data_IF_663900885951
#
_entry.id   IF_663900885951
#
_cell.length_a   1.000
_cell.length_b   1.000
_cell.length_c   1.000
_cell.angle_alpha   90.00
_cell.angle_beta   90.00
_cell.angle_gamma   90.00
#
_symmetry.space_group_name_H-M   'P 1'
#
loop_
_entity.id
_entity.type
_entity.pdbx_description
1 polymer ?
#
# COMPACT_ATOMS: atom_id res chain seq x y z
N UNK A 1 11.99 -14.96 13.78
CA UNK A 1 11.31 -16.44 14.20
C UNK A 1 10.21 -16.02 14.15
N UNK A 2 9.60 -16.99 13.56
CA UNK A 2 7.73 -16.72 13.66
C UNK A 2 7.49 -17.61 15.07
N UNK A 3 6.00 -16.99 15.26
CA UNK A 3 5.87 -17.42 16.55
C UNK A 3 5.42 -19.31 16.47
N UNK A 4 5.63 -20.36 17.00
CA UNK A 4 5.05 -21.43 16.96
C UNK A 4 3.92 -21.74 16.65
N UNK A 5 2.89 -21.12 17.28
CA UNK A 5 1.80 -21.62 17.12
C UNK A 5 1.19 -21.01 15.45
N UNK A 6 1.83 -19.92 14.95
CA UNK A 6 1.38 -19.73 13.38
C UNK A 6 1.60 -20.86 12.76
N UNK A 7 3.07 -21.31 12.92
CA UNK A 7 3.67 -22.10 11.88
C UNK A 7 2.91 -23.33 12.12
N UNK A 8 2.48 -23.96 13.58
CA UNK A 8 1.31 -24.63 13.29
C UNK A 8 0.23 -24.68 12.69
N UNK A 9 -0.25 -23.72 13.08
CA UNK A 9 -1.30 -23.20 11.97
C UNK A 9 -1.33 -23.14 10.27
N UNK A 10 -0.36 -21.98 9.99
CA UNK A 10 -0.13 -22.11 8.75
C UNK A 10 1.26 -22.32 7.98
N UNK A 11 1.32 -23.25 7.82
CA UNK A 11 3.01 -23.88 7.51
C UNK A 11 3.27 -23.94 6.76
N UNK A 12 2.02 -24.17 5.60
CA UNK A 12 2.39 -23.87 3.74
C UNK A 12 2.48 -22.08 3.72
N UNK A 13 2.62 -20.79 4.42
CA UNK A 13 2.63 -19.90 4.22
C UNK A 13 4.43 -19.36 4.89
N UNK A 14 4.79 -19.98 5.42
CA UNK A 14 6.36 -19.62 5.77
C UNK A 14 7.55 -20.43 5.47
N UNK A 15 7.05 -21.72 4.86
CA UNK A 15 7.85 -22.44 4.20
C UNK A 15 8.70 -21.88 3.13
N UNK A 16 9.85 -22.73 2.53
CA UNK A 16 9.95 -21.93 1.26
C UNK A 16 9.12 -22.54 0.02
N UNK A 17 9.05 -21.42 -0.40
CA UNK A 17 8.30 -21.60 -1.97
C UNK A 17 9.05 -21.42 -3.24
N UNK A 18 8.44 -21.95 -3.94
CA UNK A 18 9.16 -21.69 -5.33
C UNK A 18 8.61 -20.44 -6.18
N UNK A 19 9.58 -19.70 -6.56
CA UNK A 19 9.38 -18.49 -7.16
C UNK A 19 9.77 -18.34 -8.46
N UNK A 20 9.35 -18.08 -9.51
CA UNK A 20 10.04 -17.63 -11.08
C UNK A 20 11.84 -18.17 -11.01
N UNK A 21 11.49 -19.71 -10.69
CA UNK A 21 12.71 -20.68 -10.98
C UNK A 21 13.80 -20.74 -9.40
N UNK A 22 13.43 -19.78 -8.83
CA UNK A 22 14.41 -20.09 -7.52
C UNK A 22 13.46 -20.46 -6.18
N UNK A 23 14.32 -21.29 -5.50
CA UNK A 23 13.37 -21.73 -4.07
C UNK A 23 14.29 -20.62 -3.53
N UNK A 24 12.90 -19.98 -2.30
CA UNK A 24 13.09 -18.98 -1.42
C UNK A 24 12.41 -19.21 -0.08
N UNK A 25 13.10 -18.94 1.06
CA UNK A 25 12.76 -19.18 2.27
C UNK A 25 12.22 -18.08 2.72
N UNK A 26 11.10 -18.22 3.33
CA UNK A 26 10.09 -16.94 3.48
C UNK A 26 10.52 -16.37 4.97
N UNK A 27 11.00 -17.16 5.58
CA UNK A 27 11.31 -16.31 7.17
C UNK A 27 12.94 -16.05 6.87
N UNK A 28 13.20 -16.45 6.17
CA UNK A 28 14.88 -16.15 6.09
C UNK A 28 14.83 -14.32 5.23
N UNK A 29 13.93 -14.48 4.33
CA UNK A 29 13.67 -13.30 3.75
C UNK A 29 12.98 -12.06 4.45
N UNK A 30 12.28 -12.21 5.39
CA UNK A 30 11.65 -11.80 6.34
C UNK A 30 12.69 -11.28 7.22
N UNK A 31 13.39 -12.10 7.66
CA UNK A 31 14.60 -11.56 8.74
C UNK A 31 15.74 -10.56 7.91
N UNK A 32 16.06 -11.04 6.61
CA UNK A 32 17.26 -10.58 6.12
C UNK A 32 16.57 -8.79 6.19
N UNK A 33 15.38 -8.64 5.00
CA UNK A 33 14.87 -7.57 4.76
C UNK A 33 14.63 -6.72 5.56
N UNK A 34 13.86 -7.28 7.43
CA UNK A 34 13.85 -6.80 8.52
C UNK A 34 15.16 -6.12 8.82
N UNK A 35 16.29 -7.07 8.85
CA UNK A 35 17.52 -7.00 9.47
C UNK A 35 17.74 -4.94 8.34
N UNK A 36 17.72 -5.27 6.99
CA UNK A 36 18.40 -4.14 6.65
C UNK A 36 17.90 -2.79 6.66
N UNK A 37 16.44 -3.00 6.41
CA UNK A 37 15.47 -2.09 6.41
C UNK A 37 15.55 -1.26 8.18
N UNK A 38 15.64 -1.97 8.97
CA UNK A 38 14.89 -1.39 10.29
C UNK A 38 15.29 -0.32 10.70
N UNK A 39 16.71 -0.08 10.75
CA UNK A 39 17.28 1.14 11.10
C UNK A 39 16.75 2.49 10.34
N UNK A 40 15.90 2.49 9.27
CA UNK A 40 15.68 3.45 8.34
C UNK A 40 14.18 3.76 8.54
N UNK A 41 13.49 2.60 9.34
CA UNK A 41 12.22 2.45 9.47
C UNK A 41 12.41 2.96 10.79
N UNK A 42 12.78 3.21 11.83
CA UNK A 42 13.42 3.58 12.90
C UNK A 42 13.48 4.76 12.71
N UNK A 43 14.12 5.35 12.00
CA UNK A 43 14.67 6.77 11.99
C UNK A 43 13.66 7.41 11.20
N UNK A 44 12.68 6.97 10.18
CA UNK A 44 11.62 7.63 10.00
C UNK A 44 10.35 7.86 10.95
N UNK A 45 9.79 6.96 11.60
CA UNK A 45 9.39 6.40 12.77
C UNK A 45 9.40 7.72 14.20
N UNK A 46 10.79 7.92 13.75
CA UNK A 46 11.67 8.87 15.10
C UNK A 46 11.11 10.32 14.77
N UNK A 47 11.49 10.23 13.53
CA UNK A 47 11.21 11.65 12.72
C UNK A 47 9.86 12.41 12.84
N UNK A 48 8.85 11.26 12.69
CA UNK A 48 6.99 11.61 12.66
C UNK A 48 7.24 12.12 14.29
N UNK A 49 7.27 11.35 15.06
CA UNK A 49 7.21 11.47 17.07
C UNK A 49 8.06 13.01 16.94
N UNK A 50 9.33 13.25 16.29
CA UNK A 50 9.71 14.61 16.60
C UNK A 50 8.61 16.01 16.30
N UNK A 51 8.30 15.40 14.63
CA UNK A 51 7.16 16.70 14.45
C UNK A 51 5.92 16.79 15.25
N UNK A 52 5.81 15.42 15.59
CA UNK A 52 4.31 15.77 16.20
C UNK A 52 4.19 15.82 17.68
N UNK A 53 5.41 16.13 18.74
CA UNK A 53 5.64 16.59 19.86
C UNK A 53 6.23 17.93 19.85
N UNK A 54 7.06 18.12 18.57
CA UNK A 54 7.27 19.62 18.35
C UNK A 54 6.54 20.76 19.36
N UNK A 55 7.18 21.60 20.31
CA UNK A 55 6.37 22.80 20.66
C UNK A 55 6.10 24.26 19.72
N UNK A 56 7.16 23.88 18.76
CA UNK A 56 6.62 24.59 17.63
C UNK A 56 5.02 24.95 16.71
N UNK A 57 4.82 25.77 16.36
CA UNK A 57 3.62 26.16 15.98
C UNK A 57 3.28 25.33 14.67
N UNK A 58 1.81 25.16 14.45
CA UNK A 58 1.90 24.08 13.66
C UNK A 58 1.99 24.61 12.30
N UNK A 59 2.00 25.99 11.68
CA UNK A 59 2.34 26.42 10.40
C UNK A 59 4.03 26.31 10.50
N UNK A 60 5.03 26.21 11.43
CA UNK A 60 6.40 25.82 11.37
C UNK A 60 6.66 24.39 11.50
N UNK A 61 5.74 23.70 12.41
CA UNK A 61 6.28 22.08 12.39
C UNK A 61 5.81 21.42 10.88
N UNK A 62 4.83 22.48 9.86
CA UNK A 62 4.10 21.60 8.69
C UNK A 62 4.16 22.07 7.71
N UNK A 63 5.34 22.79 7.90
CA UNK A 63 6.19 23.88 6.72
C UNK A 63 6.10 23.34 5.08
N UNK A 64 6.09 23.87 4.32
CA UNK A 64 6.23 23.12 2.75
C UNK A 64 7.71 23.36 2.50
N UNK A 65 8.44 21.79 1.68
CA UNK A 65 9.88 21.92 1.43
C UNK A 65 10.29 22.58 0.77
N UNK A 66 11.60 23.27 1.35
CA UNK A 66 12.74 23.94 0.94
C UNK A 66 12.71 23.16 -0.50
N UNK A 67 12.94 24.75 -1.73
CA UNK A 67 12.94 24.59 -2.89
C UNK A 67 14.11 23.59 -3.12
N UNK A 68 15.33 24.34 -2.30
CA UNK A 68 17.20 23.52 -2.60
C UNK A 68 16.52 22.22 -1.62
N UNK A 69 15.76 21.66 -0.94
CA UNK A 69 15.56 20.41 -0.58
C UNK A 69 15.86 19.54 -1.36
N UNK A 70 16.66 18.94 -0.59
CA UNK A 70 17.82 17.44 -1.81
C UNK A 70 17.44 15.87 -1.26
N UNK A 71 16.85 15.07 -2.26
CA UNK A 71 16.20 13.99 -2.73
C UNK A 71 17.46 13.18 -3.49
N UNK A 72 18.25 11.92 -2.57
CA UNK A 72 18.71 10.88 -3.55
C UNK A 72 18.00 10.46 -4.34
N UNK A 73 18.09 9.68 -5.94
CA UNK A 73 17.08 9.63 -6.99
C UNK A 73 17.58 7.83 -6.49
N UNK A 74 16.00 7.23 -6.18
CA UNK A 74 16.31 5.71 -5.91
C UNK A 74 16.82 4.82 -7.04
N UNK A 75 17.08 5.52 -8.07
CA UNK A 75 17.79 4.95 -9.48
C UNK A 75 18.79 5.11 -10.01
N UNK A 76 18.86 6.41 -9.77
CA UNK A 76 20.57 6.86 -10.15
C UNK A 76 22.06 7.12 -8.75
N UNK A 77 20.97 7.40 -8.09
CA UNK A 77 22.05 8.04 -6.58
C UNK A 77 22.02 9.60 -6.77
N UNK A 78 21.39 10.17 -7.98
CA UNK A 78 21.66 11.79 -7.73
C UNK A 78 21.02 12.02 -7.08
N UNK A 79 21.39 13.71 -6.49
CA UNK A 79 21.07 14.33 -5.47
C UNK A 79 19.99 14.82 -6.76
N UNK A 80 18.86 15.51 -6.04
CA UNK A 80 17.92 15.86 -7.06
C UNK A 80 16.73 17.15 -5.81
N UNK A 81 17.27 17.94 -6.55
CA UNK A 81 15.89 19.43 -5.22
C UNK A 81 14.49 19.05 -5.27
N UNK A 82 14.22 19.50 -4.68
CA UNK A 82 12.21 19.74 -4.67
C UNK A 82 12.32 20.75 -5.72
N UNK A 83 12.93 21.53 -6.00
CA UNK A 83 12.48 22.43 -7.39
C UNK A 83 12.26 21.82 -8.50
N UNK A 84 13.53 20.93 -8.92
CA UNK A 84 13.48 19.99 -9.92
C UNK A 84 12.53 18.99 -9.79
N UNK A 85 11.66 18.45 -8.93
CA UNK A 85 10.91 17.98 -9.51
C UNK A 85 9.79 18.27 -9.58
N UNK A 86 9.33 19.55 -8.98
CA UNK A 86 8.22 20.25 -8.88
C UNK A 86 8.48 20.72 -10.60
N UNK A 87 9.36 21.81 -11.21
CA UNK A 87 9.91 21.62 -12.20
C UNK A 87 9.78 20.33 -13.49
N UNK A 88 9.71 19.18 -13.02
CA UNK A 88 9.62 18.03 -14.09
C UNK A 88 8.17 17.94 -14.34
N UNK A 89 7.47 18.22 -13.68
CA UNK A 89 5.38 18.20 -13.51
C UNK A 89 5.37 19.29 -14.30
N UNK A 90 5.63 20.63 -14.39
CA UNK A 90 5.68 21.26 -15.18
C UNK A 90 6.40 21.38 -16.64
N UNK A 91 7.12 20.78 -16.77
CA UNK A 91 7.66 20.40 -17.87
C UNK A 91 6.89 19.03 -19.03
N UNK A 92 6.08 18.27 -18.24
CA UNK A 92 5.34 17.53 -18.48
C UNK A 92 3.69 18.06 -19.26
N UNK A 93 3.46 18.85 -17.97
CA UNK A 93 2.27 19.53 -18.51
C UNK A 93 2.40 20.39 -19.74
N UNK A 94 3.60 21.58 -19.88
CA UNK A 94 4.29 21.72 -20.75
C UNK A 94 4.89 21.37 -21.93
N UNK A 95 4.85 19.91 -21.89
CA UNK A 95 5.31 19.18 -23.70
C UNK A 95 6.69 19.20 -23.53
N UNK A 96 7.36 19.94 -22.74
CA UNK A 96 8.82 20.94 -22.60
C UNK A 96 9.59 19.32 -22.23
N UNK A 97 10.98 19.18 -22.79
CA UNK A 97 12.24 18.11 -23.24
C UNK A 97 12.57 19.06 -22.00
N UNK A 98 13.62 18.30 -20.95
CA UNK A 98 14.41 18.93 -19.75
C UNK A 98 15.10 17.93 -19.00
N UNK A 99 16.59 17.93 -19.26
CA UNK A 99 17.18 16.57 -17.95
C UNK A 99 16.41 16.25 -16.59
N UNK A 100 15.17 17.21 -16.49
CA UNK A 100 14.36 17.08 -15.05
C UNK A 100 13.02 16.76 -14.94
N UNK A 101 12.58 16.14 -16.49
CA UNK A 101 11.17 15.54 -16.95
C UNK A 101 11.70 14.54 -16.36
N UNK A 102 10.05 14.20 -15.56
CA UNK A 102 10.16 12.64 -14.72
C UNK A 102 8.89 11.99 -15.28
N UNK A 103 8.39 10.90 -15.43
CA UNK A 103 6.53 10.59 -15.42
C UNK A 103 6.67 9.04 -14.89
N UNK A 104 5.16 9.16 -14.39
CA UNK A 104 5.14 7.96 -13.58
C UNK A 104 5.21 6.66 -14.52
N UNK A 105 6.03 5.19 -14.19
CA UNK A 105 5.61 4.27 -14.93
C UNK A 105 6.40 4.46 -16.83
N UNK A 106 7.31 5.45 -16.80
CA UNK A 106 8.19 5.68 -18.43
C UNK A 106 9.48 4.73 -18.68
N UNK A 107 9.85 4.18 -17.81
CA UNK A 107 10.79 3.12 -17.43
C UNK A 107 10.54 1.67 -17.39
N UNK A 108 9.23 0.90 -16.64
CA UNK A 108 8.73 -0.45 -16.67
C UNK A 108 7.19 -0.10 -17.05
N UNK A 109 6.55 -0.46 -17.74
CA UNK A 109 5.19 -0.17 -18.48
C UNK A 109 4.00 -0.88 -17.33
N UNK A 110 2.82 -0.36 -17.83
CA UNK A 110 1.73 -1.22 -16.78
C UNK A 110 1.33 -2.21 -17.30
N UNK A 111 1.55 -3.24 -16.35
CA UNK A 111 0.30 -4.44 -17.21
C UNK A 111 -1.43 -3.95 -17.16
N UNK A 112 -1.77 -3.96 -18.51
CA UNK A 112 -3.29 -3.77 -18.79
C UNK A 112 -4.31 -4.02 -17.76
N UNK A 113 -4.08 -5.16 -16.96
CA UNK A 113 -4.90 -5.28 -16.08
C UNK A 113 -4.93 -4.48 -14.77
N UNK A 114 -4.04 -3.75 -14.32
CA UNK A 114 -3.86 -2.60 -13.89
C UNK A 114 -3.43 -1.37 -14.04
N UNK A 115 -3.72 -1.13 -15.38
CA UNK A 115 -3.36 -0.23 -15.76
C UNK A 115 -5.17 1.14 -15.70
N UNK A 116 -4.72 1.90 -14.98
CA UNK A 116 -6.20 2.86 -14.24
C UNK A 116 -6.91 3.23 -15.03
N UNK A 117 -6.39 3.74 -16.44
CA UNK A 117 -7.15 4.11 -17.84
C UNK A 117 -7.63 3.21 -18.25
N UNK A 118 -7.21 2.05 -18.42
CA UNK A 118 -7.66 0.90 -18.86
C UNK A 118 -8.53 0.50 -18.30
N UNK A 119 -8.66 0.58 -16.53
CA UNK A 119 -10.17 -0.38 -16.20
C UNK A 119 -10.45 0.80 -14.61
N UNK A 120 -11.11 1.70 -15.85
CA UNK A 120 -12.21 3.04 -14.54
C UNK A 120 -13.28 1.82 -14.45
N UNK A 121 -13.42 2.99 -12.94
CA UNK A 121 -14.48 2.35 -12.31
C UNK A 121 -13.95 2.33 -10.68
N UNK A 122 -15.20 1.18 -10.04
CA UNK A 122 -14.87 1.32 -8.82
C UNK A 122 -13.89 0.33 -8.25
N UNK A 123 -13.42 0.83 -6.73
CA UNK A 123 -12.35 -0.20 -6.25
C UNK A 123 -13.12 -0.99 -4.76
N UNK A 124 -13.30 -2.08 -4.49
CA UNK A 124 -14.09 -2.21 -3.58
C UNK A 124 -12.97 -2.99 -2.56
N UNK A 125 -12.74 -2.52 -1.27
CA UNK A 125 -11.80 -2.94 -0.29
C UNK A 125 -12.74 -4.01 0.67
N UNK A 126 -12.10 -4.73 1.32
CA UNK A 126 -12.21 -5.44 2.16
C UNK A 126 -11.62 -6.65 2.98
N UNK A 127 -11.62 -7.31 3.82
CA UNK A 127 -11.07 -8.51 4.73
C UNK A 127 -11.33 -9.65 3.58
N UNK A 128 -9.99 -10.40 3.82
CA UNK A 128 -10.01 -12.29 2.86
C UNK A 128 -10.19 -13.01 4.17
N UNK A 129 -10.25 -12.50 5.19
CA UNK A 129 -11.15 -13.10 6.16
C UNK A 129 -12.13 -12.57 6.84
N UNK A 130 -13.08 -13.25 7.51
CA UNK A 130 -13.39 -14.59 6.67
C UNK A 130 -13.43 -15.22 5.77
N UNK A 131 -13.30 -16.15 4.77
CA UNK A 131 -13.15 -16.36 3.38
C UNK A 131 -14.38 -16.58 2.63
N UNK A 132 -15.80 -16.20 3.06
CA UNK A 132 -16.49 -15.99 2.45
C UNK A 132 -16.79 -14.61 2.23
N UNK A 133 -15.91 -13.88 2.77
CA UNK A 133 -15.73 -11.94 1.96
C UNK A 133 -14.71 -12.25 0.76
N UNK A 134 -13.56 -12.81 1.09
CA UNK A 134 -12.96 -12.88 -0.07
C UNK A 134 -13.61 -13.73 -1.74
N UNK A 135 -14.63 -14.67 -1.28
CA UNK A 135 -15.75 -14.96 -2.66
C UNK A 135 -15.98 -14.02 -3.01
N UNK A 136 -17.24 -13.31 -2.38
CA UNK A 136 -18.11 -12.16 -2.05
C UNK A 136 -17.25 -10.86 -3.56
N UNK A 137 -16.00 -11.09 -2.95
CA UNK A 137 -14.93 -9.53 -3.68
C UNK A 137 -14.45 -10.50 -4.89
N UNK A 138 -14.24 -11.28 -4.77
CA UNK A 138 -13.99 -12.42 -6.15
C UNK A 138 -15.09 -12.77 -7.34
N UNK A 139 -16.66 -12.95 -6.68
CA UNK A 139 -17.50 -12.54 -7.32
C UNK A 139 -18.05 -11.08 -7.74
N UNK A 140 -17.83 -10.01 -7.29
CA UNK A 140 -18.06 -8.77 -7.87
C UNK A 140 -17.90 -8.36 -9.00
N UNK A 141 -18.86 -7.67 -9.70
CA UNK A 141 -18.16 -7.18 -11.15
C UNK A 141 -17.57 -5.77 -10.57
N UNK A 142 -16.87 -5.09 -9.87
CA UNK A 142 -15.82 -4.25 -9.62
C UNK A 142 -14.76 -4.41 -10.42
N UNK A 143 -14.03 -3.59 -11.01
CA UNK A 143 -12.79 -4.19 -11.80
C UNK A 143 -11.74 -4.34 -11.06
N UNK A 144 -12.06 -3.77 -9.64
CA UNK A 144 -10.62 -3.99 -8.81
C UNK A 144 -10.69 -4.60 -7.25
N UNK A 145 -9.90 -5.07 -6.64
CA UNK A 145 -10.32 -5.39 -5.35
C UNK A 145 -8.77 -4.99 -4.29
N UNK A 146 -9.07 -4.58 -3.32
CA UNK A 146 -8.02 -4.22 -2.40
C UNK A 146 -8.85 -5.11 -1.28
N UNK A 147 -7.38 -6.54 -1.39
CA UNK A 147 -7.53 -7.10 0.20
C UNK A 147 -6.81 -6.81 1.21
N UNK A 148 -7.90 -6.41 2.03
CA UNK A 148 -7.23 -5.35 3.11
C UNK A 148 -6.15 -6.84 4.29
N UNK A 149 -5.13 -6.06 4.53
CA UNK A 149 -4.47 -6.75 5.67
C UNK A 149 -4.42 -5.69 6.82
N UNK A 150 -5.07 -4.86 6.95
CA UNK A 150 -4.71 -3.85 7.59
C UNK A 150 -5.95 -3.21 8.39
N UNK A 151 -6.53 -2.35 8.46
CA UNK A 151 -7.88 -1.78 8.99
C UNK A 151 -9.31 -2.44 8.78
N UNK A 152 -9.47 -3.91 7.95
CA UNK A 152 -10.48 -3.91 7.61
C UNK A 152 -10.06 -5.81 8.34
N UNK A 153 -9.03 -5.76 9.22
CA UNK A 153 -8.56 -7.26 9.41
C UNK A 153 -8.43 -6.68 10.89
N UNK A 154 -8.81 -5.95 11.39
CA UNK A 154 -8.54 -6.01 13.33
C UNK A 154 -8.47 -7.32 13.90
N UNK A 155 -7.46 -6.85 15.31
CA UNK A 155 -7.22 -8.12 15.95
C UNK A 155 -8.78 -8.64 16.62
N UNK A 156 -9.14 -9.71 17.10
CA UNK A 156 -10.17 -10.28 17.02
C UNK A 156 -10.19 -9.92 18.98
N UNK A 157 -11.57 -9.64 19.12
CA UNK A 157 -11.60 -9.52 20.76
C UNK A 157 -12.71 -11.02 21.37
N UNK A 158 -12.01 -11.48 22.61
CA UNK A 158 -12.79 -12.39 23.23
C UNK A 158 -14.45 -11.66 23.07
N UNK A 159 -15.02 -12.76 23.80
CA UNK A 159 -16.15 -12.19 24.36
C UNK A 159 -16.48 -11.78 25.63
N UNK A 160 -15.48 -11.71 26.24
CA UNK A 160 -15.44 -10.82 27.89
C UNK A 160 -14.40 -9.79 27.12
N UNK A 161 -14.72 -9.33 26.08
CA UNK A 161 -13.88 -8.02 25.62
C UNK A 161 -11.85 -7.84 26.04
N UNK A 162 -11.47 -8.91 26.21
CA UNK A 162 -10.05 -9.07 26.24
C UNK A 162 -9.67 -9.42 24.56
N UNK A 163 -8.81 -8.68 24.59
CA UNK A 163 -7.42 -9.06 23.02
C UNK A 163 -7.50 -10.57 22.82
N UNK A 164 -8.29 -10.93 21.81
CA UNK A 164 -7.75 -12.40 21.52
C UNK A 164 -6.31 -12.20 21.15
N UNK A 165 -5.36 -13.15 21.66
CA UNK A 165 -3.85 -13.03 21.47
C UNK A 165 -3.71 -13.95 19.88
N UNK A 166 -4.74 -14.08 19.63
CA UNK A 166 -4.56 -14.79 17.82
C UNK A 166 -4.58 -14.27 17.12
N UNK A 167 -3.51 -14.52 15.99
CA UNK A 167 -3.05 -13.10 15.08
C UNK A 167 -3.70 -14.00 13.94
N UNK A 168 -4.56 -14.34 14.33
CA UNK A 168 -5.41 -14.88 13.28
C UNK A 168 -6.03 -14.69 12.04
N UNK A 169 -6.15 -13.01 11.22
CA UNK A 169 -7.14 -12.64 11.25
C UNK A 169 -6.12 -12.19 10.15
N UNK A 170 -4.96 -11.64 9.75
CA UNK A 170 -3.74 -11.35 8.65
C UNK A 170 -3.38 -12.86 8.06
N UNK A 171 -3.04 -13.52 9.25
CA UNK A 171 -2.71 -15.06 8.50
C UNK A 171 -3.44 -15.93 7.78
N UNK A 172 -4.45 -15.63 8.04
CA UNK A 172 -5.83 -16.23 7.49
C UNK A 172 -6.01 -15.85 6.49
N UNK A 173 -6.48 -14.45 6.13
CA UNK A 173 -6.33 -13.87 4.65
C UNK A 173 -5.55 -14.56 3.69
N UNK A 174 -4.32 -14.36 4.15
CA UNK A 174 -3.12 -14.61 3.68
C UNK A 174 -3.44 -16.51 2.92
N UNK A 175 -3.62 -16.60 3.36
CA UNK A 175 -3.71 -18.28 3.27
C UNK A 175 -4.53 -18.77 2.68
N UNK A 176 -6.06 -17.94 3.12
CA UNK A 176 -7.35 -18.09 1.74
C UNK A 176 -6.94 -17.39 0.76
N UNK A 177 -5.87 -16.48 0.61
CA UNK A 177 -5.47 -15.74 -0.75
C UNK A 177 -4.51 -17.14 -1.34
N UNK A 178 -3.40 -17.50 -1.00
CA UNK A 178 -2.87 -18.32 -1.42
C UNK A 178 -3.85 -19.78 -1.81
N UNK A 179 -4.82 -19.94 -1.20
CA UNK A 179 -5.41 -20.97 -1.57
C UNK A 179 -6.68 -20.97 -2.55
N UNK A 180 -7.00 -19.85 -2.83
CA UNK A 180 -8.04 -19.37 -3.84
C UNK A 180 -7.08 -19.05 -5.21
N UNK A 181 -5.75 -18.83 -4.91
CA UNK A 181 -5.13 -18.69 -6.54
C UNK A 181 -4.19 -19.90 -6.65
N UNK A 182 -4.24 -20.90 -6.16
CA UNK A 182 -3.91 -22.24 -6.33
C UNK A 182 -5.16 -23.14 -6.90
N UNK A 183 -6.30 -22.55 -6.60
CA UNK A 183 -7.40 -23.35 -7.20
C UNK A 183 -8.01 -24.18 -6.26
N UNK A 184 -7.63 -23.92 -5.04
CA UNK A 184 -8.34 -25.01 -4.31
C UNK A 184 -9.92 -24.87 -3.54
N UNK A 185 -10.11 -23.52 -4.48
CA UNK A 185 -11.72 -22.99 -3.97
C UNK A 185 -12.73 -22.93 -5.34
N UNK A 186 -11.90 -23.38 -6.57
CA UNK A 186 -12.78 -23.44 -8.11
C UNK A 186 -13.67 -23.99 -7.98
N UNK A 187 -14.50 -25.26 -7.11
CA UNK A 187 -15.32 -25.66 -7.31
C UNK A 187 -16.06 -26.32 -6.16
N UNK A 188 -15.59 -25.76 -5.24
CA UNK A 188 -15.63 -26.57 -3.52
C UNK A 188 -16.64 -25.30 -2.91
N UNK A 189 -17.75 -25.55 -2.07
CA UNK A 189 -18.18 -24.64 -1.63
C UNK A 189 -17.89 -24.27 0.11
N UNK A 190 -17.75 -23.04 0.13
CA UNK A 190 -17.57 -23.13 1.77
C UNK A 190 -18.73 -22.63 2.59
N UNK A 191 -18.60 -23.20 3.43
CA UNK A 191 -19.82 -23.46 4.69
C UNK A 191 -19.78 -23.00 5.52
N UNK A 192 -20.54 -22.40 6.50
CA UNK A 192 -20.41 -21.40 7.62
C UNK A 192 -21.60 -21.07 8.21
N UNK A 193 -21.71 -21.24 9.85
CA UNK A 193 -23.14 -21.13 10.30
C UNK A 193 -22.98 -19.70 10.74
N UNK A 194 -23.57 -18.36 10.29
CA UNK A 194 -23.62 -17.43 11.00
C UNK A 194 -25.84 -17.14 10.94
N UNK A 195 -25.54 -16.55 12.03
CA UNK A 195 -26.80 -16.40 13.59
C UNK A 195 -27.74 -17.80 13.31
N UNK A 196 -27.20 -18.57 13.66
CA UNK A 196 -27.98 -20.14 13.72
C UNK A 196 -28.28 -20.31 12.16
N UNK A 197 -28.18 -19.93 11.35
CA UNK A 197 -28.45 -20.74 9.78
C UNK A 197 -26.35 -21.08 9.11
N UNK A 198 -27.03 -22.41 8.24
CA UNK A 198 -25.68 -22.58 7.80
C UNK A 198 -25.85 -21.97 6.49
N UNK A 199 -24.93 -21.35 5.91
CA UNK A 199 -24.98 -20.47 4.39
C UNK A 199 -23.73 -21.37 3.59
N UNK A 200 -23.87 -21.47 2.46
CA UNK A 200 -22.94 -21.88 1.18
C UNK A 200 -22.42 -20.62 0.32
N UNK A 201 -20.75 -20.54 -0.06
CA UNK A 201 -20.91 -19.77 -0.46
C UNK A 201 -19.97 -20.23 -1.70
N UNK A 202 -19.74 -19.65 -2.90
CA UNK A 202 -19.14 -20.43 -3.96
C UNK A 202 -18.43 -19.14 -4.92
N UNK A 203 -17.07 -19.36 -5.28
CA UNK A 203 -16.78 -18.42 -6.11
C UNK A 203 -17.31 -18.92 -7.64
N UNK A 204 -18.28 -18.23 -7.75
CA UNK A 204 -18.96 -18.36 -9.20
C UNK A 204 -18.76 -17.23 -10.89
N UNK A 205 -17.46 -16.57 -10.47
CA UNK A 205 -16.95 -16.01 -11.56
C UNK A 205 -15.61 -16.52 -11.55
N UNK A 206 -15.34 -17.09 -12.83
CA UNK A 206 -14.19 -17.48 -13.78
C UNK A 206 -12.89 -16.76 -13.15
N UNK A 207 -11.88 -17.59 -12.79
CA UNK A 207 -10.39 -16.68 -12.88
C UNK A 207 -9.79 -15.07 -13.60
N UNK A 208 -10.10 -15.89 -15.10
CA UNK A 208 -9.99 -14.47 -16.23
C UNK A 208 -10.67 -13.44 -15.86
N UNK A 209 -11.97 -13.05 -14.73
CA UNK A 209 -13.03 -12.12 -14.86
C UNK A 209 -12.68 -11.45 -13.62
N UNK A 210 -11.68 -12.31 -12.71
CA UNK A 210 -11.45 -11.51 -11.12
C UNK A 210 -11.34 -10.06 -11.18
N UNK A 211 -11.53 -9.69 -9.78
CA UNK A 211 -11.17 -7.81 -10.10
C UNK A 211 -9.55 -8.35 -9.53
N UNK A 212 -8.80 -7.25 -10.30
CA UNK A 212 -7.16 -7.22 -10.23
C UNK A 212 -7.29 -6.64 -8.82
N UNK A 213 -6.19 -7.43 -8.25
CA UNK A 213 -5.77 -7.39 -6.78
C UNK A 213 -5.09 -6.60 -6.32
N UNK A 214 -4.97 -5.56 -5.29
CA UNK A 214 -4.34 -4.62 -4.94
C UNK A 214 -4.19 -5.14 -3.06
N UNK A 215 -3.09 -5.65 -2.78
CA UNK A 215 -2.89 -6.28 -1.63
C UNK A 215 -2.89 -5.00 -0.26
N UNK A 216 -3.32 -4.55 0.58
CA UNK A 216 -3.08 -3.47 1.52
C UNK A 216 -2.40 -4.24 3.10
N UNK A 217 -1.05 -4.13 2.60
CA UNK A 217 -0.36 -4.05 4.00
C UNK A 217 -0.34 -3.01 4.82
N UNK A 218 -0.18 -3.59 6.46
CA UNK A 218 -0.17 -2.65 6.99
C UNK A 218 0.79 -0.98 6.92
N UNK A 219 0.43 -0.14 7.80
CA UNK A 219 1.20 1.14 7.75
C UNK A 219 2.45 1.20 8.23
N UNK A 220 3.34 1.53 7.92
CA UNK A 220 5.23 1.76 8.35
C UNK A 220 5.12 1.57 9.96
N UNK A 221 4.43 1.66 10.51
CA UNK A 221 3.85 1.81 11.91
C UNK A 221 3.50 0.77 12.90
N UNK A 222 3.43 -0.20 12.38
CA UNK A 222 2.82 -1.60 12.71
C UNK A 222 3.62 -2.76 13.06
N UNK A 223 3.83 -3.04 14.23
CA UNK A 223 4.67 -4.05 14.47
C UNK A 223 4.28 -5.04 14.75
N UNK A 224 4.87 -5.95 14.32
CA UNK A 224 3.79 -7.86 14.14
C UNK A 224 4.51 -8.24 15.68
N UNK A 225 4.36 -8.46 16.93
CA UNK A 225 4.98 -9.31 18.16
C UNK A 225 5.18 -10.51 17.66
N UNK A 226 4.32 -11.36 16.82
CA UNK A 226 3.98 -12.47 16.39
C UNK A 226 5.36 -13.59 15.61
N UNK A 227 6.09 -12.20 14.51
CA UNK A 227 6.99 -12.75 14.09
C UNK A 227 8.36 -11.42 14.07
N UNK A 228 9.02 -12.16 15.01
CA UNK A 228 10.36 -11.28 15.48
C UNK A 228 11.77 -12.00 14.40
N UNK A 229 12.61 -11.15 14.78
CA UNK A 229 14.04 -10.88 13.93
C UNK A 229 15.05 -9.91 14.87
N UNK A 230 15.71 -11.07 15.47
CA UNK A 230 16.84 -10.58 16.83
C UNK A 230 16.23 -10.46 18.10
N UNK A 231 15.18 -10.91 18.56
CA UNK A 231 14.26 -10.77 19.59
C UNK A 231 13.56 -9.54 19.53
N UNK A 232 13.19 -9.18 18.67
CA UNK A 232 12.31 -8.01 18.00
C UNK A 232 11.16 -7.69 17.27
N UNK A 233 9.92 -7.45 17.24
CA UNK A 233 9.07 -7.61 16.54
C UNK A 233 9.23 -6.88 15.39
N UNK A 234 9.37 -7.50 14.37
CA UNK A 234 9.42 -7.31 12.48
C UNK A 234 8.71 -5.68 12.33
N UNK A 235 8.86 -5.22 11.48
CA UNK A 235 7.38 -4.62 10.53
C UNK A 235 6.83 -5.17 9.77
N UNK A 236 5.52 -4.92 10.03
CA UNK A 236 4.15 -5.86 9.67
C UNK A 236 4.15 -5.40 8.34
N UNK A 237 4.93 -4.02 7.51
CA UNK A 237 4.78 -3.99 6.42
C UNK A 237 5.82 -5.31 5.33
N UNK A 238 6.86 -5.26 6.10
CA UNK A 238 7.64 -6.10 5.57
C UNK A 238 7.34 -7.64 5.69
N UNK A 239 6.86 -8.17 6.37
CA UNK A 239 6.22 -9.58 6.75
C UNK A 239 4.75 -9.41 5.47
N UNK A 240 3.88 -8.82 5.66
CA UNK A 240 2.71 -9.16 4.72
C UNK A 240 3.30 -8.69 2.98
N UNK A 241 4.15 -7.77 2.94
CA UNK A 241 4.73 -7.94 1.22
C UNK A 241 5.19 -9.20 0.98
N UNK A 242 6.25 -9.66 1.99
CA UNK A 242 6.79 -10.83 1.95
C UNK A 242 5.71 -11.86 1.32
N UNK A 243 4.72 -11.71 2.76
CA UNK A 243 4.13 -13.30 2.53
C UNK A 243 3.25 -13.43 0.85
N UNK A 244 2.51 -12.22 0.74
CA UNK A 244 2.04 -11.82 -0.49
C UNK A 244 2.55 -12.44 -1.79
N UNK A 245 4.09 -11.73 -1.58
CA UNK A 245 4.90 -11.96 -3.09
C UNK A 245 5.33 -13.48 -2.98
N UNK A 246 5.83 -13.98 -2.50
CA UNK A 246 6.40 -15.30 -2.07
C UNK A 246 5.24 -15.89 -2.35
N UNK A 247 4.38 -16.40 -1.68
CA UNK A 247 3.01 -16.90 -1.96
C UNK A 247 1.67 -17.15 -2.89
N UNK A 248 2.20 -15.81 -3.55
CA UNK A 248 1.09 -15.98 -4.26
C UNK A 248 1.68 -15.61 -5.96
N UNK A 249 2.70 -15.17 -6.21
CA UNK A 249 3.21 -14.73 -7.39
C UNK A 249 3.48 -15.36 -8.40
N UNK A 250 3.86 -17.09 -8.58
CA UNK A 250 3.84 -17.95 -9.42
C UNK A 250 2.30 -18.31 -9.74
N UNK A 251 1.29 -17.85 -9.41
CA UNK A 251 0.29 -18.26 -9.28
C UNK A 251 -1.12 -16.97 -10.05
N UNK A 252 -0.49 -15.91 -9.31
CA UNK A 252 -0.80 -14.90 -10.12
C UNK A 252 -0.29 -14.53 -11.42
N UNK A 253 0.66 -14.46 -11.73
CA UNK A 253 1.74 -14.72 -13.00
C UNK A 253 1.27 -15.55 -14.34
N UNK A 254 0.85 -17.01 -13.55
CA UNK A 254 0.25 -17.73 -14.36
C UNK A 254 -0.97 -17.38 -14.83
N UNK A 255 -2.06 -16.61 -13.85
CA UNK A 255 -2.83 -15.84 -14.59
C UNK A 255 -3.50 -14.65 -15.27
N UNK A 256 -1.76 -14.30 -15.70
CA UNK A 256 -1.82 -13.29 -16.84
C UNK A 256 -1.86 -12.04 -15.67
N UNK A 257 -1.60 -11.76 -14.85
CA UNK A 257 -1.50 -10.79 -13.77
C UNK A 257 -0.40 -10.56 -12.83
N UNK A 258 -0.57 -9.44 -12.11
CA UNK A 258 0.99 -9.17 -11.54
C UNK A 258 0.57 -9.73 -9.96
N UNK A 259 1.86 -9.27 -9.38
CA UNK A 259 1.68 -8.48 -7.65
C UNK A 259 2.05 -7.19 -7.33
N UNK A 260 0.75 -6.68 -6.66
CA UNK A 260 0.34 -5.19 -6.63
C UNK A 260 0.06 -4.85 -5.48
N UNK A 261 -0.03 -3.99 -4.64
CA UNK A 261 -0.25 -3.04 -3.52
C UNK A 261 -1.12 -2.05 -3.68
N UNK A 262 -1.41 -1.46 -2.29
CA UNK A 262 -2.29 -0.77 -1.93
C UNK A 262 -1.34 -0.29 -0.75
N UNK A 263 -0.63 1.17 -0.81
CA UNK A 263 0.15 1.29 0.06
C UNK A 263 -0.70 2.29 1.49
N UNK A 264 -0.49 2.16 2.66
CA UNK A 264 -1.62 2.95 3.49
C UNK A 264 -0.68 4.25 4.03
N UNK A 265 -0.72 4.75 4.73
CA UNK A 265 -0.04 5.98 6.16
C UNK A 265 1.03 6.32 5.48
N UNK A 266 1.41 6.69 4.19
CA UNK A 266 2.71 7.13 4.26
C UNK A 266 2.50 8.74 4.21
N UNK A 267 3.73 9.50 4.76
CA UNK A 267 4.27 10.49 4.92
C UNK A 267 5.11 11.39 4.31
N UNK A 268 5.90 10.62 4.15
CA UNK A 268 7.13 11.26 3.71
C UNK A 268 8.19 11.05 2.89
N UNK A 269 8.76 11.12 1.52
CA UNK A 269 9.11 10.79 0.63
C UNK A 269 10.75 10.29 1.24
N UNK A 270 10.99 9.93 2.87
CA UNK A 270 11.91 8.79 3.30
C UNK A 270 11.42 7.39 3.55
N UNK A 271 10.03 7.37 3.73
CA UNK A 271 9.42 6.51 3.94
C UNK A 271 8.73 5.74 2.32
N UNK A 272 8.58 6.53 1.54
CA UNK A 272 8.46 6.09 0.02
C UNK A 272 9.62 5.34 -0.25
N UNK A 273 11.09 5.80 0.03
CA UNK A 273 11.93 5.19 -0.79
C UNK A 273 12.59 3.73 0.38
N UNK A 274 12.10 3.99 1.59
CA UNK A 274 12.00 2.70 2.23
C UNK A 274 11.42 1.42 1.70
N UNK A 275 10.11 1.90 1.32
CA UNK A 275 8.85 0.89 0.40
C UNK A 275 9.76 0.98 -1.16
N UNK A 276 10.37 1.85 -1.57
CA UNK A 276 11.02 1.09 -2.85
C UNK A 276 12.08 0.42 -2.92
N UNK A 277 12.88 0.11 -1.82
CA UNK A 277 14.02 -0.71 -1.37
C UNK A 277 13.68 -1.60 -1.10
N UNK A 278 12.41 -2.11 -0.43
CA UNK A 278 11.50 -3.14 0.27
C UNK A 278 11.36 -3.85 -1.49
N UNK A 279 10.88 -3.48 -2.24
CA UNK A 279 9.97 -3.65 -3.45
C UNK A 279 11.10 -3.82 -4.14
N UNK A 280 12.24 -3.08 -4.61
CA UNK A 280 13.45 -3.22 -5.09
C UNK A 280 13.86 -4.60 -4.94
N UNK A 281 14.27 -4.49 -3.98
CA UNK A 281 15.31 -6.07 -2.89
C UNK A 281 14.31 -7.70 -3.12
N UNK A 282 13.24 -7.23 -2.75
CA UNK A 282 12.33 -8.17 -3.25
C UNK A 282 11.80 -8.67 -4.07
N UNK A 283 12.00 -7.86 -5.39
CA UNK A 283 12.23 -8.07 -6.96
C UNK A 283 13.36 -8.85 -7.51
N UNK A 284 14.66 -7.89 -6.85
CA UNK A 284 15.57 -8.81 -7.35
C UNK A 284 16.28 -10.07 -6.70
N UNK A 285 15.35 -10.61 -5.71
CA UNK A 285 15.37 -11.95 -5.03
C UNK A 285 14.73 -12.78 -5.75
N UNK A 286 13.70 -12.75 -6.24
CA UNK A 286 13.08 -13.69 -7.09
C UNK A 286 13.34 -13.60 -8.78
N UNK A 287 14.56 -12.24 -9.42
CA UNK A 287 14.53 -12.22 -10.43
C UNK A 287 13.96 -11.89 -11.53
N UNK A 288 12.99 -10.55 -11.31
CA UNK A 288 12.83 -10.04 -11.79
C UNK A 288 12.59 -8.47 -11.77
N UNK A 289 12.60 -7.66 -13.28
CA UNK A 289 13.45 -6.11 -12.95
C UNK A 289 12.57 -5.53 -11.84
N UNK A 290 13.07 -4.38 -11.13
CA UNK A 290 12.71 -3.44 -10.54
C UNK A 290 11.50 -2.17 -10.78
N UNK A 291 10.99 -2.22 -10.23
CA UNK A 291 9.14 -1.67 -11.02
C UNK A 291 8.52 -2.61 -11.55
N UNK A 292 8.50 -3.95 -11.28
CA UNK A 292 7.67 -5.39 -12.06
C UNK A 292 6.45 -4.87 -10.82
N UNK A 293 6.67 -4.94 -9.43
CA UNK A 293 5.73 -4.77 -8.89
C UNK A 293 4.66 -2.99 -8.55
N UNK A 294 3.67 -3.14 -9.09
CA UNK A 294 2.92 -1.71 -9.20
C UNK A 294 2.38 -1.62 -8.29
N UNK A 295 2.07 -0.03 -7.51
CA UNK A 295 1.71 0.20 -6.24
C UNK A 295 0.53 1.41 -6.64
N UNK A 296 -0.57 1.42 -5.81
CA UNK A 296 -1.36 2.84 -5.45
C UNK A 296 -1.42 3.17 -3.83
N UNK A 297 -0.91 4.25 -3.54
CA UNK A 297 -0.74 5.33 -2.57
C UNK A 297 -1.78 5.38 -1.93
N UNK A 298 -2.30 5.29 -0.60
CA UNK A 298 -3.29 6.06 0.05
C UNK A 298 -3.08 7.32 0.56
N UNK A 299 -3.35 8.62 -0.23
CA UNK A 299 -3.21 9.56 0.33
C UNK A 299 -4.03 10.18 1.17
N UNK A 300 -3.58 9.52 2.47
CA UNK A 300 -4.76 9.96 3.53
C UNK A 300 -3.74 10.54 5.17
N UNK A 301 -2.67 11.04 4.57
CA UNK A 301 -1.62 12.03 5.67
C UNK A 301 -1.75 13.13 5.73
N UNK A 302 -2.12 14.07 6.29
CA UNK A 302 -2.24 15.71 6.37
C UNK A 302 -1.17 16.13 5.40
N UNK A 303 -0.05 15.57 6.43
CA UNK A 303 1.81 15.95 5.91
C UNK A 303 1.88 15.06 4.50
N UNK A 304 1.40 14.22 3.90
CA UNK A 304 2.05 13.68 3.13
C UNK A 304 1.44 15.24 2.04
N UNK A 305 0.47 15.63 1.99
CA UNK A 305 0.10 16.40 0.78
C UNK A 305 1.63 17.67 0.71
N UNK A 306 2.11 18.17 1.68
CA UNK A 306 3.12 18.35 1.44
C UNK A 306 4.40 18.23 0.66
N UNK A 307 4.35 16.97 0.77
CA UNK A 307 5.74 15.91 0.59
C UNK A 307 4.85 15.18 -1.26
N UNK A 308 3.70 15.02 -1.51
CA UNK A 308 3.04 14.55 -2.50
C UNK A 308 3.90 14.33 -3.33
N UNK A 309 4.30 15.30 -4.68
CA UNK A 309 5.27 15.44 -5.72
C UNK A 309 6.21 14.57 -5.66
N UNK A 310 7.39 15.15 -4.06
CA UNK A 310 8.79 14.32 -3.66
C UNK A 310 8.30 12.23 -3.77
N UNK A 311 6.93 12.49 -2.94
CA UNK A 311 6.51 10.89 -3.18
C UNK A 311 6.75 10.63 -3.80
N UNK A 312 5.47 10.87 -5.09
CA UNK A 312 5.50 10.57 -6.25
C UNK A 312 6.54 10.11 -7.31
N UNK A 313 7.55 10.99 -7.18
CA UNK A 313 8.87 11.03 -7.74
C UNK A 313 9.99 9.92 -7.46
N UNK A 314 9.70 9.58 -6.18
CA UNK A 314 10.40 8.42 -5.61
C UNK A 314 9.99 7.27 -6.00
N UNK A 315 8.48 7.23 -6.23
CA UNK A 315 8.20 5.68 -6.68
C UNK A 315 7.58 5.99 -7.75
N UNK A 316 8.18 7.17 -8.53
CA UNK A 316 7.58 6.75 -10.19
C UNK A 316 7.59 5.47 -10.87
N UNK A 317 8.48 4.86 -10.69
CA UNK A 317 8.72 3.47 -11.39
C UNK A 317 7.38 2.26 -11.35
N UNK A 318 7.02 2.69 -10.20
CA UNK A 318 5.79 1.63 -9.45
C UNK A 318 4.76 1.87 -9.72
N UNK A 319 4.17 4.10 -9.16
CA UNK A 319 3.03 4.25 -8.64
C UNK A 319 1.97 4.13 -10.03
N UNK A 320 1.21 4.21 -10.11
CA UNK A 320 0.18 3.89 -10.46
C UNK A 320 -1.05 5.44 -10.24
N UNK A 321 -0.71 5.53 -9.10
CA UNK A 321 -1.75 6.84 -8.69
C UNK A 321 -1.16 6.41 -7.17
N UNK A 322 -2.72 7.69 -6.53
CA UNK A 322 -3.09 7.92 -5.11
C UNK A 322 -4.52 8.16 -4.97
N UNK A 323 -4.93 7.36 -3.76
CA UNK A 323 -6.53 7.35 -3.72
C UNK A 323 -6.50 8.54 -2.32
N UNK A 324 -7.29 9.10 -2.27
CA UNK A 324 -7.91 10.15 -1.44
C UNK A 324 -8.97 9.31 -0.13
N UNK A 325 -8.57 9.35 1.03
CA UNK A 325 -8.75 8.87 2.19
C UNK A 325 -9.28 9.38 2.83
N UNK A 326 -10.81 9.80 3.37
CA UNK A 326 -11.44 10.55 4.28
C UNK A 326 -11.24 10.62 5.58
N UNK A 327 -11.36 9.22 6.02
CA UNK A 327 -11.25 9.23 7.71
C UNK A 327 -10.03 9.33 8.12
N UNK A 328 -9.36 8.67 7.78
CA UNK A 328 -7.90 9.35 7.79
C UNK A 328 -7.22 10.02 7.90
N UNK A 329 -7.25 10.90 6.54
CA UNK A 329 -6.69 12.64 6.28
C UNK A 329 -7.42 13.14 7.47
N UNK A 330 -9.19 13.09 7.52
CA UNK A 330 -8.97 13.80 8.80
C UNK A 330 -8.48 13.71 10.31
N UNK A 331 -8.88 12.50 10.90
CA UNK A 331 -8.04 11.98 11.84
C UNK A 331 -6.56 12.73 11.79
N UNK A 332 -5.87 12.28 10.56
CA UNK A 332 -4.39 12.97 10.95
C UNK A 332 -4.27 14.62 10.66
N UNK A 333 -5.05 15.26 10.25
CA UNK A 333 -5.22 16.67 10.25
C UNK A 333 -6.30 17.11 11.32
N UNK A 334 -6.90 16.63 11.94
CA UNK A 334 -7.17 16.89 13.78
C UNK A 334 -5.78 16.84 14.71
N UNK A 335 -5.08 15.24 14.30
CA UNK A 335 -3.75 15.49 15.15
C UNK A 335 -2.60 16.42 14.60
N UNK A 336 -2.90 16.79 13.77
CA UNK A 336 -1.66 18.11 13.51
C UNK A 336 -2.23 19.26 13.81
N UNK A 337 -3.24 19.49 13.97
CA UNK A 337 -3.79 21.07 14.28
C UNK A 337 -4.34 20.75 16.05
N UNK A 338 -3.90 19.82 16.94
CA UNK A 338 -5.12 19.56 18.08
C UNK A 338 -4.26 20.87 18.90
N UNK A 339 -3.32 21.13 19.30
CA UNK A 339 -2.35 22.48 19.88
C UNK A 339 -2.62 23.74 19.33
N UNK A 340 -3.45 23.79 18.15
CA UNK A 340 -3.78 25.17 17.86
C UNK A 340 -5.66 25.83 18.04
N UNK A 341 -5.64 26.86 19.00
CA UNK A 341 -6.69 26.61 19.07
C UNK A 341 -7.99 27.80 17.96
N UNK A 342 -7.01 27.64 16.89
CA UNK A 342 -7.77 28.02 15.35
C UNK A 342 -8.01 27.07 14.45
N UNK A 343 -7.12 26.00 15.21
CA UNK A 343 -7.33 24.35 14.22
C UNK A 343 -8.53 23.96 15.02
N UNK A 344 -9.74 24.14 15.08
CA UNK A 344 -11.39 23.27 15.35
C UNK A 344 -11.82 22.78 14.43
N UNK A 345 -11.97 21.28 13.58
CA UNK A 345 -12.59 21.16 12.89
C UNK A 345 -14.43 20.87 13.52
N UNK A 346 -14.89 20.92 12.62
CA UNK A 346 -16.38 20.64 13.02
C UNK A 346 -16.38 18.58 13.15
N UNK A 347 -17.93 18.16 13.58
CA UNK A 347 -17.75 17.00 13.34
C UNK A 347 -17.10 15.83 12.40
N UNK A 348 -16.14 15.06 12.61
CA UNK A 348 -16.40 14.19 10.98
C UNK A 348 -17.17 13.82 10.37
N UNK A 349 -18.07 13.74 11.00
CA UNK A 349 -19.57 13.23 9.97
C UNK A 349 -20.15 14.20 9.46
N UNK A 350 -19.72 15.37 9.95
CA UNK A 350 -20.40 16.97 9.14
C UNK A 350 -19.43 17.57 7.81
N UNK A 351 -18.37 16.42 7.89
CA UNK A 351 -17.23 16.88 6.79
C UNK A 351 -17.32 15.76 5.42
N UNK A 352 -18.11 16.08 5.05
CA UNK A 352 -18.52 15.05 3.73
C UNK A 352 -17.40 15.72 2.64
N UNK A 353 -17.45 14.47 1.17
CA UNK A 353 -16.37 14.41 0.37
C UNK A 353 -16.81 15.79 -0.71
N UNK A 354 -17.97 16.21 -0.16
CA UNK A 354 -18.66 17.19 -0.83
C UNK A 354 -17.72 19.08 -0.26
N UNK A 355 -16.85 18.87 0.88
CA UNK A 355 -17.34 20.27 1.59
C UNK A 355 -15.80 20.50 1.34
N UNK A 356 -15.60 22.38 1.17
CA UNK A 356 -14.69 22.74 0.47
C UNK A 356 -13.20 22.24 0.71
N UNK A 357 -13.02 21.95 1.95
CA UNK A 357 -11.90 21.19 2.16
C UNK A 357 -11.22 19.64 1.76
N UNK A 358 -12.63 18.85 2.03
CA UNK A 358 -12.31 17.79 0.86
C UNK A 358 -12.41 17.88 -0.41
N UNK A 359 -12.62 18.79 -1.21
CA UNK A 359 -12.81 19.18 -2.74
C UNK A 359 -11.49 19.98 -2.86
N UNK A 360 -10.86 20.30 -1.74
CA UNK A 360 -9.56 21.02 -2.17
C UNK A 360 -8.20 20.21 -1.97
N UNK A 361 -8.84 19.07 -1.38
CA UNK A 361 -7.96 17.99 -1.03
C UNK A 361 -7.59 16.81 -2.01
N UNK A 362 -8.64 16.56 -3.01
CA UNK A 362 -9.18 15.77 -3.81
C UNK A 362 -8.98 16.30 -5.72
N UNK A 363 -8.67 17.55 -5.23
CA UNK A 363 -8.36 18.63 -6.50
C UNK A 363 -6.77 18.46 -6.60
N UNK A 364 -6.35 18.90 -5.08
CA UNK A 364 -4.72 18.76 -5.01
C UNK A 364 -4.23 17.42 -5.47
N UNK A 365 -4.45 16.22 -4.84
CA UNK A 365 -4.19 14.99 -5.70
C UNK A 365 -3.97 14.63 -7.08
N UNK A 366 -5.49 15.16 -7.66
CA UNK A 366 -5.93 15.19 -8.76
C UNK A 366 -4.59 15.60 -9.73
N UNK A 367 -4.18 17.07 -9.29
CA UNK A 367 -3.51 18.10 -9.87
C UNK A 367 -2.11 17.53 -10.15
N UNK A 368 -1.43 16.74 -9.06
CA UNK A 368 -0.32 15.92 -8.83
C UNK A 368 -0.06 14.59 -9.60
N UNK A 369 -1.52 14.22 -9.95
CA UNK A 369 -1.40 12.51 -10.66
C UNK A 369 -1.30 12.65 -12.34
N UNK A 370 -2.20 13.81 -12.39
CA UNK A 370 -2.62 13.93 -14.04
C UNK A 370 -1.08 14.29 -14.20
N UNK A 371 -0.15 15.96 -13.81
CA UNK A 371 1.22 16.57 -13.91
C UNK A 371 2.09 15.10 -13.89
N UNK A 372 2.16 14.29 -13.53
CA UNK A 372 3.47 12.97 -13.25
C UNK A 372 2.79 12.12 -14.23
N UNK A 373 1.54 11.47 -14.69
CA UNK A 373 1.47 10.45 -15.90
C UNK A 373 1.04 11.38 -16.69
N UNK A 374 1.28 12.30 -17.48
CA UNK A 374 1.07 13.33 -18.56
C UNK A 374 2.55 13.27 -19.82
N UNK A 375 2.03 12.97 -20.72
CA UNK A 375 3.15 13.15 -22.16
C UNK A 375 2.59 13.82 -23.47
N UNK A 376 3.38 14.75 -23.15
CA UNK A 376 3.13 15.70 -23.95
C UNK A 376 2.15 16.15 -24.11
N UNK A 377 1.31 16.84 -23.00
CA UNK A 377 -0.13 17.34 -22.58
C UNK A 377 -0.90 16.04 -22.79
N UNK A 378 -0.98 14.89 -22.83
CA UNK A 378 -1.67 13.59 -22.84
C UNK A 378 -1.76 13.04 -21.77
N UNK A 379 -2.63 12.68 -20.93
CA UNK A 379 -2.85 11.61 -19.99
C UNK A 379 -2.17 10.16 -20.44
N UNK A 380 -1.40 9.58 -20.01
CA UNK A 380 -0.43 8.14 -20.49
C UNK A 380 -0.83 6.95 -19.61
N UNK A 381 -0.08 7.79 -18.60
CA UNK A 381 -0.14 6.77 -16.95
C UNK A 381 0.04 7.27 -16.04
N UNK A 382 -0.52 6.39 -15.33
CA UNK A 382 -1.30 7.14 -13.76
C UNK A 382 -2.57 7.89 -14.06
N UNK A 383 -2.85 7.65 -12.77
CA UNK A 383 -4.64 8.60 -13.02
C UNK A 383 -4.91 8.89 -11.23
N UNK A 384 -5.43 9.52 -11.10
CA UNK A 384 -6.07 10.17 -9.46
C UNK A 384 -7.38 9.42 -9.34
N UNK A 385 -7.29 8.48 -8.21
CA UNK A 385 -8.25 7.69 -7.69
C UNK A 385 -9.31 8.76 -6.71
N UNK A 386 -10.26 8.25 -7.27
CA UNK A 386 -11.32 8.75 -6.12
C UNK A 386 -11.55 7.72 -4.70
N UNK A 387 -11.69 8.08 -3.70
CA UNK A 387 -11.85 7.99 -2.26
C UNK A 387 -13.83 8.01 -1.90
#
# INVERSE_FOLDING_TARGET
>A
MIRQDILQRFPDLFGTQHVNGRDIDVEETIAALTRELRPEIAAALTARRQVLRSPEPVRKRYAWPRWDETFADPVSGKAWTFRDIVQGLIDNFLGRESARRWRLNDEVPIPDDAHPLANPGLELTGPWHPLDMAFNALNSPAPMNMPDFEDASPPHFRPDGTPSHEPIGIFAAMQNAKEIFEGRWNERPYEVVKKGKTRSYRITTPPAKWPTRFGRPPGLHVLYDHVTVDGQPAPGLIAVVVLWVLNNYEALHRAGTGVYFYIPKMQTPQEALILEKLLARLEGMIGVPAGTFKIKVLYEEGIAGLWLPAIAWVLRRRLLGTNVGRWDYLGSMMEMWKDDPQGVFPDPQNIGMASPSMIAYQRYNALIMLLAGMKNGELTQGAPIGG
#
